data_IF_435612729529
#
_entry.id   IF_435612729529
#
_cell.length_a   1.000
_cell.length_b   1.000
_cell.length_c   1.000
_cell.angle_alpha   90.00
_cell.angle_beta   90.00
_cell.angle_gamma   90.00
#
_symmetry.space_group_name_H-M   'P 1'
#
loop_
_entity.id
_entity.type
_entity.pdbx_description
1 polymer ?
#
# COMPACT_ATOMS: atom_id res chain seq x y z
N UNK A 1 16.82 3.09 35.88
CA UNK A 1 16.05 2.67 35.74
C UNK A 1 16.62 2.29 33.81
N UNK A 2 16.71 1.03 33.52
CA UNK A 2 16.81 0.58 32.27
C UNK A 2 15.88 0.49 31.31
N UNK A 3 15.70 1.02 29.99
CA UNK A 3 14.25 0.46 29.49
C UNK A 3 14.83 -0.65 28.32
N UNK A 4 14.43 -1.76 28.02
CA UNK A 4 14.95 -2.68 27.59
C UNK A 4 14.07 -2.77 25.89
N UNK A 5 14.23 -2.75 25.02
CA UNK A 5 13.57 -2.92 23.86
C UNK A 5 13.43 -3.98 23.17
N UNK A 6 12.31 -5.23 23.57
CA UNK A 6 12.16 -6.52 23.33
C UNK A 6 11.36 -6.80 21.95
N UNK A 7 11.97 -6.77 20.53
CA UNK A 7 11.99 -7.43 19.41
C UNK A 7 10.81 -8.56 19.57
N UNK A 8 9.31 -7.98 19.05
CA UNK A 8 8.55 -9.28 19.01
C UNK A 8 8.02 -9.11 17.52
N UNK A 9 8.48 -10.60 16.90
CA UNK A 9 8.16 -10.96 15.79
C UNK A 9 9.29 -10.60 14.92
N UNK A 10 9.54 -11.01 13.28
CA UNK A 10 10.37 -10.82 12.40
C UNK A 10 10.33 -9.28 11.98
N UNK A 11 11.23 -8.75 11.47
CA UNK A 11 11.63 -7.29 11.66
C UNK A 11 12.27 -7.36 10.19
N UNK A 12 13.08 -8.37 9.43
CA UNK A 12 13.75 -8.68 8.41
C UNK A 12 12.55 -9.79 7.66
N UNK A 13 13.08 -9.33 6.16
CA UNK A 13 12.52 -10.82 5.33
C UNK A 13 13.74 -11.85 5.00
N UNK A 14 12.53 -12.76 4.20
CA UNK A 14 13.73 -13.93 3.86
C UNK A 14 15.00 -13.69 3.46
N UNK A 15 15.47 -12.40 3.03
CA UNK A 15 16.67 -12.35 2.40
C UNK A 15 17.41 -10.99 3.36
N UNK A 16 16.76 -10.91 5.15
CA UNK A 16 17.86 -10.11 5.63
C UNK A 16 17.40 -9.09 5.04
N UNK A 17 16.16 -8.41 4.63
CA UNK A 17 16.46 -6.55 4.19
C UNK A 17 15.16 -6.34 5.17
N UNK A 18 14.88 -5.13 5.17
CA UNK A 18 13.98 -4.40 6.18
C UNK A 18 12.97 -4.79 5.60
N UNK A 19 11.87 -5.38 6.35
CA UNK A 19 10.02 -5.77 6.16
C UNK A 19 9.17 -4.41 5.64
N UNK A 20 9.83 -3.35 5.77
CA UNK A 20 9.22 -2.06 5.04
C UNK A 20 9.23 -1.93 3.65
N UNK A 21 7.93 -1.94 2.94
CA UNK A 21 8.22 -1.39 1.81
C UNK A 21 8.25 0.03 1.59
N UNK A 22 9.48 0.08 0.54
CA UNK A 22 9.41 2.00 0.81
C UNK A 22 8.53 2.94 -0.34
N UNK A 23 8.12 3.69 0.31
CA UNK A 23 7.18 4.36 -0.84
C UNK A 23 8.19 5.96 -0.98
N UNK A 24 9.41 5.51 -1.80
CA UNK A 24 10.14 6.47 -2.56
C UNK A 24 10.80 5.83 -3.77
N UNK A 25 11.70 6.88 -4.77
CA UNK A 25 12.58 6.65 -6.04
C UNK A 25 13.34 5.31 -5.89
N UNK A 26 13.38 4.81 -4.72
CA UNK A 26 14.26 3.59 -4.36
C UNK A 26 13.48 2.00 -4.73
N UNK A 27 12.35 2.01 -4.77
CA UNK A 27 11.44 1.18 -4.72
C UNK A 27 10.70 1.15 -6.71
N UNK A 28 11.31 0.83 -7.54
CA UNK A 28 10.43 1.01 -8.44
C UNK A 28 9.03 0.81 -8.85
N UNK A 29 8.22 0.04 -7.72
CA UNK A 29 6.91 0.03 -7.98
C UNK A 29 5.83 1.44 -7.51
N UNK A 30 6.95 2.37 -6.55
CA UNK A 30 6.32 3.35 -6.02
C UNK A 30 5.88 4.35 -7.04
N UNK A 31 6.77 4.91 -7.85
CA UNK A 31 6.57 5.99 -9.03
C UNK A 31 5.33 5.34 -9.31
N UNK A 32 5.58 3.91 -10.19
CA UNK A 32 4.53 3.63 -11.51
C UNK A 32 2.92 3.45 -10.65
N UNK A 33 2.86 3.50 -9.44
CA UNK A 33 2.01 3.28 -8.69
C UNK A 33 1.30 4.66 -8.31
N UNK A 34 2.29 5.37 -7.98
CA UNK A 34 2.07 7.13 -7.79
C UNK A 34 0.94 7.64 -9.31
N UNK A 35 2.09 7.39 -10.92
CA UNK A 35 1.81 7.89 -11.75
C UNK A 35 0.15 7.52 -12.47
N UNK A 36 -0.16 5.92 -12.04
CA UNK A 36 -1.29 5.35 -12.03
C UNK A 36 -2.61 6.18 -11.66
N UNK A 37 -1.72 6.43 -10.12
CA UNK A 37 -3.43 7.48 -9.05
C UNK A 37 -3.37 8.69 -9.93
N UNK A 38 -2.35 9.31 -10.42
CA UNK A 38 -2.68 10.72 -11.05
C UNK A 38 -3.30 10.76 -12.34
N UNK A 39 -2.95 9.85 -12.73
CA UNK A 39 -2.87 9.71 -14.43
C UNK A 39 -5.16 9.47 -14.25
N UNK A 40 -5.18 8.55 -13.31
CA UNK A 40 -6.52 8.45 -13.11
C UNK A 40 -7.79 9.70 -12.33
N UNK A 41 -6.72 10.59 -12.53
CA UNK A 41 -7.55 11.72 -11.41
C UNK A 41 -7.37 12.28 -10.39
N UNK A 42 -6.69 11.20 -9.65
CA UNK A 42 -6.65 11.21 -8.27
C UNK A 42 -5.49 11.98 -7.50
N UNK A 43 -5.68 11.87 -6.42
CA UNK A 43 -4.55 12.46 -5.40
C UNK A 43 -4.16 11.43 -4.09
N UNK A 44 -2.83 11.01 -3.98
CA UNK A 44 -2.48 10.16 -3.31
C UNK A 44 -2.36 11.32 -1.85
N UNK A 45 -2.63 10.38 -1.04
CA UNK A 45 -2.07 10.86 0.75
C UNK A 45 -0.70 10.54 0.96
N UNK A 46 0.01 11.35 1.97
CA UNK A 46 1.06 11.03 2.23
C UNK A 46 1.15 9.57 2.68
N UNK A 47 2.62 8.47 2.52
CA UNK A 47 2.33 7.63 2.90
C UNK A 47 2.33 7.24 4.37
N UNK A 48 1.89 6.27 5.05
CA UNK A 48 1.14 5.85 6.41
C UNK A 48 1.87 4.77 6.83
N UNK A 49 2.45 4.50 7.50
CA UNK A 49 2.78 3.18 8.62
C UNK A 49 1.24 2.81 8.91
N UNK A 50 0.48 1.91 8.55
CA UNK A 50 -0.32 1.23 8.97
C UNK A 50 0.17 0.20 10.32
N UNK A 51 -0.92 1.08 11.87
CA UNK A 51 -0.52 0.32 12.78
C UNK A 51 -1.47 -1.05 13.18
N UNK A 52 -2.22 -1.15 12.33
CA UNK A 52 -2.86 -2.40 12.20
C UNK A 52 -2.23 -3.54 11.90
N UNK A 53 -3.06 -4.74 11.38
CA UNK A 53 -2.43 -5.81 10.85
C UNK A 53 -3.17 -6.34 9.31
N UNK A 54 -2.60 -6.66 8.18
CA UNK A 54 -2.92 -6.88 7.02
C UNK A 54 -2.25 -7.94 6.43
N UNK A 55 -2.35 -8.70 4.90
CA UNK A 55 -1.98 -10.07 4.58
C UNK A 55 -0.44 -9.26 4.06
N UNK A 56 -0.44 -8.12 3.90
CA UNK A 56 1.04 -7.71 3.47
C UNK A 56 2.16 -7.77 4.84
N UNK A 57 1.89 -8.05 5.36
CA UNK A 57 3.04 -8.74 6.42
C UNK A 57 3.27 -10.32 6.21
N UNK A 58 2.56 -11.05 5.46
CA UNK A 58 3.15 -12.14 5.13
C UNK A 58 3.88 -11.98 3.58
N UNK A 59 3.54 -11.30 3.22
CA UNK A 59 3.86 -11.24 1.47
C UNK A 59 5.37 -10.28 1.43
N UNK A 60 5.57 -9.47 2.33
CA UNK A 60 6.44 -8.74 2.65
C UNK A 60 7.50 -9.28 3.47
N UNK A 61 7.14 -10.56 4.72
CA UNK A 61 8.15 -11.90 5.20
C UNK A 61 8.66 -12.45 3.98
N UNK A 62 8.08 -12.74 2.71
CA UNK A 62 8.69 -13.29 1.33
C UNK A 62 9.55 -12.51 0.49
N UNK A 63 9.50 -11.11 0.93
CA UNK A 63 10.55 -10.11 -0.07
C UNK A 63 9.85 -9.68 -0.70
N UNK A 64 8.64 -9.94 -0.83
CA UNK A 64 7.81 -9.31 -2.31
C UNK A 64 6.95 -7.74 -1.63
N UNK A 65 7.69 -6.96 -2.17
CA UNK A 65 6.99 -5.43 -2.30
C UNK A 65 5.35 -5.20 -2.06
N UNK A 66 4.82 -4.49 -1.12
CA UNK A 66 3.47 -4.29 -0.90
C UNK A 66 3.20 -3.08 -0.27
N UNK A 67 2.09 -2.52 -1.06
CA UNK A 67 1.28 -1.42 -0.89
C UNK A 67 0.03 -1.65 -0.55
N UNK A 68 -0.48 -1.09 0.54
CA UNK A 68 -2.01 -0.97 1.43
C UNK A 68 -2.23 0.23 0.83
N UNK A 69 -3.53 -0.06 0.07
CA UNK A 69 -4.36 1.26 -0.53
C UNK A 69 -5.96 0.80 -0.94
N UNK A 70 -6.31 1.82 -0.48
CA UNK A 70 -8.00 1.69 -0.83
C UNK A 70 -8.71 2.98 -1.53
N UNK A 71 -8.80 3.29 -2.91
CA UNK A 71 -9.24 4.33 -2.95
C UNK A 71 -10.48 4.95 -2.34
N UNK A 72 -10.63 5.44 -1.47
CA UNK A 72 -11.48 5.55 -0.79
C UNK A 72 -11.69 6.90 -0.03
N UNK A 73 -11.34 8.43 -1.38
CA UNK A 73 -11.02 9.19 -1.03
C UNK A 73 -12.34 10.14 -0.24
N UNK A 74 -12.20 10.98 0.74
CA UNK A 74 -13.31 12.08 1.45
C UNK A 74 -14.30 10.98 1.89
N UNK A 75 -13.50 9.67 2.83
CA UNK A 75 -14.58 8.66 2.90
C UNK A 75 -14.73 8.68 4.95
N UNK A 76 -15.15 8.63 5.51
CA UNK A 76 -14.96 8.37 7.05
C UNK A 76 -14.22 7.02 7.20
N UNK A 77 -13.55 7.02 8.29
CA UNK A 77 -13.01 5.98 8.85
C UNK A 77 -13.55 4.73 9.36
N UNK A 78 -14.82 4.25 9.07
CA UNK A 78 -15.64 3.08 9.30
C UNK A 78 -15.04 1.77 9.78
N UNK A 79 -14.18 1.39 9.55
CA UNK A 79 -13.75 -0.32 9.44
C UNK A 79 -14.14 -0.70 10.63
N UNK A 80 -14.75 -1.57 10.78
CA UNK A 80 -15.23 -2.20 11.77
C UNK A 80 -16.42 -1.32 13.02
N UNK A 81 -16.70 -0.30 12.55
CA UNK A 81 -18.15 0.60 13.09
C UNK A 81 -18.77 -0.03 12.69
N UNK A 82 -20.31 0.13 13.89
CA UNK A 82 -21.59 0.24 12.92
C UNK A 82 -22.07 1.66 12.26
N UNK A 83 -22.79 0.89 11.51
CA UNK A 83 -23.13 1.37 9.63
C UNK A 83 -21.87 1.51 8.54
N UNK A 84 -20.83 0.71 8.84
CA UNK A 84 -19.70 1.11 8.08
C UNK A 84 -20.57 0.98 6.40
N UNK A 85 -20.12 1.98 5.77
CA UNK A 85 -20.71 2.52 4.18
C UNK A 85 -19.75 2.69 3.11
N UNK A 86 -20.17 2.88 2.13
CA UNK A 86 -19.16 3.60 1.12
C UNK A 86 -20.06 3.56 -0.05
N UNK A 87 -20.22 5.30 -0.44
CA UNK A 87 -20.92 6.26 -1.15
C UNK A 87 -20.89 5.23 -2.93
N UNK A 88 -21.47 4.92 -3.49
CA UNK A 88 -21.56 4.39 -4.83
C UNK A 88 -20.84 5.26 -5.53
N UNK A 89 -20.58 6.43 -5.63
CA UNK A 89 -19.82 6.74 -6.51
C UNK A 89 -18.31 6.74 -5.98
N UNK A 90 -18.14 6.39 -4.87
CA UNK A 90 -16.78 6.32 -4.79
C UNK A 90 -16.12 5.25 -4.69
N UNK A 91 -17.48 4.11 -4.92
CA UNK A 91 -16.76 2.62 -5.10
C UNK A 91 -16.71 2.52 -6.58
N UNK A 92 -17.54 3.17 -7.55
CA UNK A 92 -17.29 3.06 -8.99
C UNK A 92 -15.98 3.66 -9.24
N UNK A 93 -15.86 5.09 -8.71
CA UNK A 93 -14.52 5.79 -9.10
C UNK A 93 -13.31 4.77 -8.91
N UNK A 94 -13.61 4.13 -7.36
CA UNK A 94 -12.47 3.18 -7.24
C UNK A 94 -12.13 2.00 -8.17
N UNK A 95 -12.70 1.49 -8.89
CA UNK A 95 -12.77 1.09 -9.96
C UNK A 95 -11.85 1.13 -10.87
N UNK A 96 -12.54 2.68 -11.39
CA UNK A 96 -11.27 3.15 -12.32
C UNK A 96 -9.57 3.50 -11.92
N UNK A 97 -9.85 3.97 -10.58
CA UNK A 97 -8.26 3.87 -9.88
C UNK A 97 -7.94 2.71 -10.40
N UNK A 98 -8.12 1.38 -10.07
CA UNK A 98 -7.75 -0.16 -9.80
C UNK A 98 -7.58 -0.34 -11.08
N UNK A 99 -8.27 0.17 -12.37
CA UNK A 99 -7.89 -0.35 -13.79
C UNK A 99 -6.73 0.86 -13.92
N UNK A 100 -6.21 1.68 -13.69
CA UNK A 100 -5.32 2.44 -14.17
C UNK A 100 -3.62 1.59 -13.40
N UNK A 101 -4.07 1.39 -12.08
CA UNK A 101 -2.92 0.72 -11.34
C UNK A 101 -2.67 -0.33 -12.02
N UNK A 102 -3.50 -1.39 -12.29
CA UNK A 102 -3.66 -2.63 -12.53
C UNK A 102 -2.50 -2.68 -13.72
N UNK A 103 -3.37 -1.69 -15.23
CA UNK A 103 -2.31 -1.79 -15.86
C UNK A 103 -1.24 -1.17 -15.79
N UNK A 104 -0.51 0.12 -14.92
CA UNK A 104 0.53 0.38 -15.05
C UNK A 104 1.81 -0.92 -14.43
N UNK A 105 0.95 -1.57 -13.45
CA UNK A 105 1.86 -2.44 -12.58
C UNK A 105 2.55 -3.60 -13.65
N UNK A 106 1.18 -4.25 -14.33
CA UNK A 106 1.33 -5.08 -15.21
C UNK A 106 2.30 -4.60 -16.49
N UNK A 107 2.35 -3.40 -16.86
CA UNK A 107 3.22 -2.68 -18.30
C UNK A 107 5.03 -2.70 -17.26
N UNK A 108 5.04 -3.26 -16.69
CA UNK A 108 6.23 -2.80 -15.92
C UNK A 108 7.67 -3.16 -16.28
N UNK A 109 8.47 -2.95 -17.17
CA UNK A 109 9.48 -3.58 -18.27
C UNK A 109 9.69 -4.66 -17.05
N UNK A 110 10.82 -5.77 -17.31
CA UNK A 110 11.41 -6.66 -17.15
C UNK A 110 12.82 -6.02 -16.63
N UNK A 111 13.13 -5.29 -17.20
CA UNK A 111 14.76 -4.53 -17.03
C UNK A 111 14.54 -3.37 -16.21
N UNK A 112 13.71 -3.14 -15.65
CA UNK A 112 13.60 -2.10 -14.49
C UNK A 112 13.11 -2.86 -12.72
N UNK A 113 13.47 -3.57 -12.75
CA UNK A 113 13.57 -4.52 -11.75
C UNK A 113 14.39 -4.76 -11.16
#
# INVERSE_FOLDING_TARGET
>A
MVLQLIQKGPIKDIAGLPLATLANESNPWWPAFQQAIIASGGKLARPEILASTTDARFMRQMGIPALGFSPMANTPILLHEHNEFLKDTVFLRGIKVYEHVISALSSFPANSL
#
